data_IF_804378460550
#
_entry.id   IF_804378460550
#
_cell.length_a   1.000
_cell.length_b   1.000
_cell.length_c   1.000
_cell.angle_alpha   90.00
_cell.angle_beta   90.00
_cell.angle_gamma   90.00
#
_symmetry.space_group_name_H-M   'P 1'
#
loop_
_entity.id
_entity.type
_entity.pdbx_description
1 polymer ?
#
# COMPACT_ATOMS: atom_id res chain seq x y z
N UNK A 1 -7.72 -40.57 -1.51
CA UNK A 1 -8.82 -40.60 -1.77
C UNK A 1 -9.31 -38.86 -1.87
N UNK A 2 -7.77 -37.62 -1.55
CA UNK A 2 -7.99 -36.49 -1.16
C UNK A 2 -7.99 -35.86 -2.50
N UNK A 3 -6.78 -36.30 -3.47
CA UNK A 3 -6.60 -35.49 -4.60
C UNK A 3 -7.88 -35.16 -5.50
N UNK A 4 -9.22 -35.79 -5.65
CA UNK A 4 -10.21 -34.79 -7.08
C UNK A 4 -10.89 -33.69 -6.43
N UNK A 5 -11.11 -33.47 -4.79
CA UNK A 5 -11.40 -32.04 -4.72
C UNK A 5 -10.77 -30.73 -4.48
N UNK A 6 -9.07 -31.60 -4.85
CA UNK A 6 -8.40 -29.90 -5.07
C UNK A 6 -8.74 -29.61 -6.55
N UNK A 7 -8.35 -30.29 -7.08
CA UNK A 7 -8.27 -30.00 -8.80
C UNK A 7 -9.57 -28.95 -9.33
N UNK A 8 -10.70 -28.98 -8.62
CA UNK A 8 -12.54 -28.69 -8.72
C UNK A 8 -11.71 -27.09 -7.83
N UNK A 9 -11.60 -27.18 -6.68
CA UNK A 9 -11.52 -25.79 -5.76
C UNK A 9 -10.53 -24.80 -6.67
N UNK A 10 -9.32 -25.37 -7.24
CA UNK A 10 -8.21 -24.59 -7.93
C UNK A 10 -9.14 -24.14 -9.15
N UNK A 11 -9.40 -25.16 -9.68
CA UNK A 11 -10.00 -24.63 -11.22
C UNK A 11 -11.44 -23.16 -10.99
N UNK A 12 -12.36 -23.82 -10.04
CA UNK A 12 -13.16 -22.83 -9.35
C UNK A 12 -12.06 -21.16 -9.24
N UNK A 13 -11.41 -21.26 -8.39
CA UNK A 13 -11.09 -20.26 -8.10
C UNK A 13 -9.97 -19.48 -9.56
N UNK A 14 -9.85 -20.06 -10.11
CA UNK A 14 -8.81 -19.45 -11.53
C UNK A 14 -10.21 -18.88 -12.52
N UNK A 15 -11.00 -19.65 -12.38
CA UNK A 15 -12.57 -19.21 -13.03
C UNK A 15 -13.20 -17.58 -12.20
N UNK A 16 -13.22 -17.62 -11.17
CA UNK A 16 -13.57 -16.57 -10.76
C UNK A 16 -12.48 -15.50 -10.76
N UNK A 17 -11.23 -15.49 -11.04
CA UNK A 17 -9.80 -14.82 -11.45
C UNK A 17 -10.34 -14.09 -12.34
N UNK A 18 -10.49 -15.16 -14.08
CA UNK A 18 -10.61 -14.50 -14.90
C UNK A 18 -11.94 -13.92 -14.86
N UNK A 19 -12.94 -14.41 -14.76
CA UNK A 19 -14.08 -13.63 -14.32
C UNK A 19 -13.61 -12.26 -13.99
N UNK A 20 -13.45 -12.02 -13.03
CA UNK A 20 -12.24 -10.63 -12.04
C UNK A 20 -12.34 -9.81 -12.89
N UNK A 21 -11.18 -10.29 -13.86
CA UNK A 21 -10.26 -9.90 -14.69
C UNK A 21 -10.89 -9.29 -16.18
N UNK A 22 -12.13 -9.90 -16.57
CA UNK A 22 -13.02 -9.79 -17.64
C UNK A 22 -13.70 -8.10 -17.16
N UNK A 23 -13.75 -8.21 -15.99
CA UNK A 23 -14.85 -7.25 -15.45
C UNK A 23 -13.79 -5.74 -15.20
N UNK A 24 -12.79 -6.27 -14.91
CA UNK A 24 -11.87 -4.89 -15.16
C UNK A 24 -11.49 -4.16 -16.75
N UNK A 25 -11.64 -5.17 -17.39
CA UNK A 25 -11.35 -4.67 -19.02
C UNK A 25 -12.51 -3.77 -19.24
N UNK A 26 -13.81 -4.12 -18.64
CA UNK A 26 -14.94 -3.54 -18.88
C UNK A 26 -15.05 -2.62 -18.16
N UNK A 27 -13.92 -1.72 -17.22
CA UNK A 27 -14.02 -0.90 -16.74
C UNK A 27 -15.51 -1.11 -15.07
N UNK A 28 -15.76 -2.22 -14.99
CA UNK A 28 -16.67 -2.53 -14.01
C UNK A 28 -16.12 -2.89 -12.79
N UNK A 29 -15.39 -2.33 -11.97
CA UNK A 29 -14.40 -2.82 -11.25
C UNK A 29 -14.84 -2.55 -9.66
N UNK A 30 -16.07 -2.24 -9.20
CA UNK A 30 -17.16 -2.80 -8.04
C UNK A 30 -17.40 -4.40 -8.23
N UNK A 31 -17.84 -4.84 -9.42
CA UNK A 31 -17.63 -6.15 -9.92
C UNK A 31 -16.65 -7.03 -9.34
N UNK A 32 -15.36 -6.48 -10.40
CA UNK A 32 -14.23 -7.20 -9.99
C UNK A 32 -13.97 -7.16 -8.73
N UNK A 33 -14.18 -6.61 -7.81
CA UNK A 33 -14.07 -6.65 -6.11
C UNK A 33 -14.58 -7.27 -5.83
N UNK A 34 -16.07 -7.48 -6.35
CA UNK A 34 -17.00 -8.49 -5.71
C UNK A 34 -16.04 -9.99 -5.97
N UNK A 35 -15.71 -10.46 -7.01
CA UNK A 35 -15.70 -11.69 -7.77
C UNK A 35 -14.22 -11.93 -7.05
N UNK A 36 -13.25 -10.83 -7.18
CA UNK A 36 -12.09 -11.56 -6.40
C UNK A 36 -11.94 -11.80 -4.71
N UNK A 37 -12.83 -10.66 -4.21
CA UNK A 37 -13.15 -11.64 -2.72
C UNK A 37 -13.46 -12.80 -2.66
N UNK A 38 -14.55 -13.34 -3.37
CA UNK A 38 -15.01 -14.61 -3.54
C UNK A 38 -13.74 -15.62 -4.12
N UNK A 39 -12.84 -15.16 -4.52
CA UNK A 39 -12.09 -16.19 -4.95
C UNK A 39 -11.15 -16.45 -3.97
N UNK A 40 -10.74 -14.80 -3.16
CA UNK A 40 -9.65 -14.75 -1.85
C UNK A 40 -10.67 -15.77 -0.24
N UNK A 41 -11.76 -15.44 -0.52
CA UNK A 41 -12.93 -15.82 0.10
C UNK A 41 -12.85 -17.53 0.75
N UNK A 42 -13.29 -18.17 -1.09
CA UNK A 42 -12.77 -19.68 -1.28
C UNK A 42 -10.75 -19.88 -0.95
N UNK A 43 -9.98 -19.32 -1.18
CA UNK A 43 -8.49 -19.34 -1.02
C UNK A 43 -8.43 -19.67 0.55
N UNK A 44 -8.99 -18.80 1.55
CA UNK A 44 -8.96 -18.43 2.88
C UNK A 44 -9.62 -19.73 4.08
N UNK A 45 -10.34 -20.26 2.82
CA UNK A 45 -11.40 -21.32 3.71
C UNK A 45 -10.55 -22.23 3.12
N UNK A 46 -9.61 -22.56 1.93
CA UNK A 46 -9.23 -24.07 1.28
C UNK A 46 -8.05 -23.81 1.24
N UNK A 47 -7.33 -23.50 2.29
CA UNK A 47 -5.47 -23.05 2.05
C UNK A 47 -4.36 -23.31 1.78
N UNK A 48 -4.70 -24.99 1.60
CA UNK A 48 -3.76 -25.99 1.39
C UNK A 48 -3.94 -26.14 -0.24
N UNK A 49 -5.10 -25.51 -0.91
CA UNK A 49 -5.37 -26.10 -2.50
C UNK A 49 -4.83 -25.36 -3.12
N UNK A 50 -4.72 -23.94 -3.13
CA UNK A 50 -4.58 -22.74 -4.13
C UNK A 50 -3.29 -22.60 -4.02
N UNK A 51 -2.45 -22.59 -5.26
CA UNK A 51 -1.09 -21.79 -4.85
C UNK A 51 -0.62 -20.58 -4.62
N UNK A 52 0.52 -20.29 -3.79
CA UNK A 52 0.60 -19.17 -3.51
C UNK A 52 0.76 -17.59 -4.48
N UNK A 53 1.06 -18.07 -5.70
CA UNK A 53 1.03 -16.98 -6.98
C UNK A 53 -0.38 -17.07 -7.02
N UNK A 54 -1.11 -17.72 -7.34
CA UNK A 54 -2.73 -17.14 -7.97
C UNK A 54 -3.16 -16.56 -6.96
N UNK A 55 -3.19 -16.90 -5.13
CA UNK A 55 -3.85 -16.28 -4.56
C UNK A 55 -3.24 -14.69 -4.46
N UNK A 56 -1.89 -14.39 -4.58
CA UNK A 56 -1.14 -13.31 -4.67
C UNK A 56 -1.62 -12.68 -6.08
N UNK A 57 -1.90 -13.20 -7.28
CA UNK A 57 -2.29 -12.51 -8.62
C UNK A 57 -3.79 -11.76 -8.24
N UNK A 58 -4.66 -12.62 -7.57
CA UNK A 58 -6.18 -11.91 -7.16
C UNK A 58 -5.75 -11.20 -6.23
N UNK A 59 -5.14 -11.02 -5.15
CA UNK A 59 -4.89 -9.76 -4.34
C UNK A 59 -4.56 -8.77 -4.86
N UNK A 60 -3.54 -8.87 -5.74
CA UNK A 60 -3.26 -7.67 -6.39
C UNK A 60 -4.23 -6.55 -7.28
N UNK A 61 -4.49 -7.97 -8.41
CA UNK A 61 -5.90 -7.50 -8.95
C UNK A 61 -6.84 -6.69 -8.22
N UNK A 62 -7.37 -6.89 -6.96
CA UNK A 62 -8.03 -7.01 -6.34
C UNK A 62 -7.55 -5.13 -5.26
N UNK A 63 -6.31 -5.43 -4.93
CA UNK A 63 -5.27 -4.39 -4.53
C UNK A 63 -5.71 -2.88 -5.99
N UNK A 64 -5.31 -3.19 -7.12
CA UNK A 64 -5.52 -2.26 -7.88
C UNK A 64 -6.93 -1.69 -7.89
N UNK A 65 -7.78 -2.66 -8.33
CA UNK A 65 -9.27 -2.21 -8.30
C UNK A 65 -9.69 -0.91 -6.87
N UNK A 66 -9.11 -1.50 -6.22
CA UNK A 66 -9.09 -0.15 -4.93
C UNK A 66 -8.40 0.74 -4.71
N UNK A 67 -7.33 0.97 -5.51
CA UNK A 67 -6.86 2.00 -5.36
C UNK A 67 -7.60 3.00 -6.95
N UNK A 68 -7.72 2.36 -7.68
CA UNK A 68 -8.24 3.18 -9.05
C UNK A 68 -9.38 3.79 -8.31
N UNK A 69 -10.63 2.92 -7.16
CA UNK A 69 -11.75 3.60 -6.60
C UNK A 69 -11.21 4.67 -5.51
N UNK A 70 -10.43 4.40 -4.72
CA UNK A 70 -9.55 5.18 -3.84
C UNK A 70 -10.24 4.71 -2.27
N UNK A 71 -10.55 3.40 -2.89
CA UNK A 71 -11.18 2.31 -1.00
C UNK A 71 -9.56 2.21 -0.47
N UNK A 72 -9.22 2.98 0.20
CA UNK A 72 -8.08 2.85 1.03
C UNK A 72 -7.93 1.74 2.21
N UNK A 73 -9.20 1.89 2.88
CA UNK A 73 -9.33 0.80 3.73
C UNK A 73 -9.50 -0.73 3.75
N UNK A 74 -10.09 -0.52 2.86
CA UNK A 74 -10.28 -1.97 2.21
C UNK A 74 -8.55 -2.61 1.71
N UNK A 75 -7.84 -1.82 0.75
CA UNK A 75 -6.79 -1.95 0.47
C UNK A 75 -5.55 -2.44 1.63
N UNK A 76 -6.29 -2.38 2.44
CA UNK A 76 -5.07 -2.19 3.21
C UNK A 76 -5.02 -3.70 3.94
N UNK A 77 -6.16 -4.90 3.85
CA UNK A 77 -5.59 -6.03 3.82
C UNK A 77 -5.32 -6.94 3.28
N UNK A 78 -5.18 -6.43 1.27
CA UNK A 78 -4.07 -7.11 0.80
C UNK A 78 -2.79 -6.87 0.47
N UNK A 79 -2.58 -5.07 0.75
CA UNK A 79 -1.60 -4.86 1.14
C UNK A 79 -0.82 -5.61 2.29
N UNK A 80 -1.23 -5.94 3.20
CA UNK A 80 -0.98 -6.63 4.61
C UNK A 80 -0.28 -7.76 3.87
N UNK A 81 -1.22 -8.70 3.60
CA UNK A 81 -1.10 -10.29 2.79
C UNK A 81 -0.15 -10.25 1.92
N UNK A 82 0.24 -9.44 0.81
CA UNK A 82 1.21 -9.04 -0.03
C UNK A 82 2.71 -9.02 0.51
N UNK A 83 2.81 -8.00 1.24
CA UNK A 83 4.13 -7.71 1.89
C UNK A 83 4.65 -9.16 2.60
N UNK A 84 3.77 -9.83 3.89
CA UNK A 84 3.98 -11.29 4.37
C UNK A 84 4.04 -12.19 3.94
N UNK A 85 3.66 -12.52 2.16
CA UNK A 85 3.89 -13.04 1.60
C UNK A 85 4.31 -13.32 0.17
N UNK A 86 5.84 -12.44 0.09
CA UNK A 86 6.17 -12.21 -0.70
C UNK A 86 6.43 -13.46 -2.44
N UNK A 87 6.65 -12.70 -3.05
CA UNK A 87 6.75 -13.81 -4.47
C UNK A 87 8.38 -15.05 -4.30
N UNK A 88 8.83 -15.29 -4.76
CA UNK A 88 10.53 -15.96 -5.32
C UNK A 88 10.64 -14.63 -5.67
N UNK A 89 12.16 -14.69 -5.69
CA UNK A 89 12.67 -13.22 -5.67
C UNK A 89 12.49 -12.99 -7.64
N UNK A 90 12.03 -13.24 -8.45
CA UNK A 90 12.29 -13.14 -9.46
C UNK A 90 11.12 -12.40 -10.29
N UNK A 91 9.77 -12.32 -9.16
CA UNK A 91 8.45 -11.89 -9.56
C UNK A 91 8.10 -10.43 -8.84
N UNK A 92 9.36 -10.09 -8.90
CA UNK A 92 9.47 -8.21 -9.14
C UNK A 92 8.94 -7.39 -10.07
N UNK A 93 7.86 -8.09 -10.50
CA UNK A 93 7.08 -7.51 -11.23
C UNK A 93 5.71 -6.86 -10.67
N UNK A 94 5.30 -6.92 -9.51
CA UNK A 94 4.61 -6.17 -8.82
C UNK A 94 4.62 -4.66 -8.25
N UNK A 95 4.38 -3.95 -8.90
CA UNK A 95 4.16 -1.92 -8.67
C UNK A 95 5.50 -1.71 -7.61
N UNK A 96 6.06 -0.48 -8.13
CA UNK A 96 6.99 0.33 -7.53
C UNK A 96 6.84 0.41 -5.98
N UNK A 97 5.52 0.56 -5.28
CA UNK A 97 4.73 0.53 -4.10
C UNK A 97 5.40 -0.91 -3.28
N UNK A 98 5.60 -1.99 -3.79
CA UNK A 98 5.74 -3.03 -3.13
C UNK A 98 7.22 -3.72 -3.08
N UNK A 99 7.52 -2.78 -4.34
CA UNK A 99 9.19 -3.03 -4.84
C UNK A 99 10.11 -2.16 -3.63
N UNK A 100 9.25 -0.88 -3.46
CA UNK A 100 9.54 0.10 -2.78
C UNK A 100 9.76 -0.41 -0.96
N UNK A 101 8.51 -0.70 -0.26
CA UNK A 101 8.11 -1.62 0.76
C UNK A 101 9.39 -2.45 1.13
N UNK A 102 9.45 -3.20 -0.16
CA UNK A 102 10.82 -4.83 0.14
C UNK A 102 11.66 -4.10 0.13
N UNK A 103 12.41 -2.75 -0.49
CA UNK A 103 13.65 -2.47 -0.69
C UNK A 103 13.90 -1.70 0.40
N UNK A 104 12.77 -0.69 1.19
CA UNK A 104 13.43 0.08 2.49
C UNK A 104 13.34 -0.68 3.46
N UNK A 105 12.67 -1.76 3.43
CA UNK A 105 12.18 -2.84 4.75
C UNK A 105 13.43 -4.19 5.02
N UNK A 106 14.04 -4.09 3.92
CA UNK A 106 15.47 -5.16 4.12
C UNK A 106 16.66 -4.70 4.03
N UNK A 107 17.28 -3.63 4.77
CA UNK A 107 18.18 -2.86 4.75
C UNK A 107 19.23 -3.04 3.37
N UNK A 108 18.36 -2.82 2.17
CA UNK A 108 18.28 -2.71 0.88
C UNK A 108 18.85 -1.19 0.63
N UNK A 109 20.26 -1.63 -0.35
CA UNK A 109 20.82 -0.52 -1.14
C UNK A 109 19.10 0.78 -1.68
N UNK A 110 19.24 1.93 -1.19
CA UNK A 110 18.46 2.96 -1.38
C UNK A 110 18.98 3.17 -2.97
N UNK A 111 20.57 3.36 -3.57
CA UNK A 111 20.46 3.51 -5.09
C UNK A 111 19.66 2.79 -5.81
N UNK A 112 18.95 1.39 -5.80
CA UNK A 112 17.98 1.09 -6.43
C UNK A 112 16.75 1.67 -6.45
N UNK A 113 16.46 2.94 -5.49
CA UNK A 113 15.54 3.19 -6.31
C UNK A 113 15.71 4.66 -7.26
N UNK A 114 17.05 4.97 -7.21
CA UNK A 114 17.58 5.57 -8.37
C UNK A 114 17.13 5.72 -9.80
N UNK A 115 16.44 3.75 -9.87
CA UNK A 115 16.19 3.76 -11.38
C UNK A 115 14.36 3.21 -11.48
N UNK A 116 13.87 4.32 -10.31
CA UNK A 116 12.61 4.59 -10.53
C UNK A 116 12.53 6.23 -10.83
N UNK A 117 11.29 6.20 -11.87
CA UNK A 117 10.95 7.60 -11.93
C UNK A 117 10.82 8.41 -11.01
N UNK A 118 10.81 10.05 -10.68
CA UNK A 118 10.27 10.50 -9.35
C UNK A 118 8.85 10.13 -9.31
N UNK A 119 8.08 10.40 -10.14
CA UNK A 119 6.31 10.55 -9.97
C UNK A 119 6.01 8.59 -9.79
N UNK A 120 6.88 8.08 -10.00
CA UNK A 120 6.47 6.51 -9.82
C UNK A 120 6.58 6.29 -8.32
N UNK A 121 8.05 7.03 -7.79
CA UNK A 121 8.19 6.74 -6.44
C UNK A 121 7.24 7.55 -5.63
N UNK A 122 6.72 8.85 -6.28
CA UNK A 122 5.87 9.46 -5.57
C UNK A 122 4.22 8.97 -5.15
N UNK A 123 3.81 8.31 -6.49
CA UNK A 123 2.78 7.65 -6.31
C UNK A 123 2.90 6.41 -5.47
N UNK A 124 3.98 5.49 -5.18
CA UNK A 124 3.96 4.50 -4.22
C UNK A 124 4.15 4.97 -2.57
N UNK A 125 4.82 6.16 -2.75
CA UNK A 125 4.72 6.99 -1.24
C UNK A 125 3.33 7.52 -0.86
N UNK A 126 2.78 7.82 -1.42
CA UNK A 126 1.09 7.87 -1.46
C UNK A 126 0.31 7.16 -1.43
N UNK A 127 1.00 6.04 -2.16
CA UNK A 127 -0.01 4.77 -1.35
C UNK A 127 0.01 4.03 -0.22
N UNK A 128 1.76 3.90 0.29
CA UNK A 128 1.76 3.86 1.47
C UNK A 128 1.37 4.68 2.92
N UNK A 129 1.46 5.97 2.27
CA UNK A 129 0.53 6.83 3.58
C UNK A 129 -0.83 6.66 3.50
N UNK A 130 -1.19 6.39 2.65
CA UNK A 130 -2.72 5.94 2.36
C UNK A 130 -3.69 4.87 3.51
N UNK A 131 -2.37 3.87 3.11
CA UNK A 131 -2.44 2.34 3.61
C UNK A 131 -1.96 2.41 5.36
N UNK A 132 -0.72 3.42 5.57
CA UNK A 132 -0.50 3.64 7.11
C UNK A 132 -1.65 4.45 7.52
N UNK A 133 -2.38 5.62 6.96
CA UNK A 133 -3.88 5.83 7.53
C UNK A 133 -4.57 4.83 8.13
N UNK A 134 -5.09 3.85 7.30
CA UNK A 134 -5.97 2.79 7.09
C UNK A 134 -5.70 2.06 8.58
N UNK A 135 -3.96 1.52 8.55
CA UNK A 135 -3.86 1.40 9.88
C UNK A 135 -4.13 1.98 11.03
N UNK A 136 -4.04 3.26 10.86
CA UNK A 136 -4.20 4.09 12.07
C UNK A 136 -5.99 4.25 12.37
N UNK A 137 -6.49 4.03 11.43
CA UNK A 137 -7.90 4.15 12.09
C UNK A 137 -8.71 3.05 12.47
N UNK A 138 -7.45 2.28 12.02
CA UNK A 138 -8.22 0.69 12.86
C UNK A 138 -6.97 0.42 14.46
N UNK A 139 -6.72 1.37 14.69
CA UNK A 139 -6.00 1.32 16.03
C UNK A 139 -4.71 0.78 16.02
N UNK A 140 -4.37 -0.41 15.04
CA UNK A 140 -2.84 -0.43 14.43
C UNK A 140 -1.94 0.15 14.76
N UNK A 141 -1.70 0.87 15.21
CA UNK A 141 -0.87 2.26 15.32
C UNK A 141 0.34 1.97 15.35
N UNK A 142 1.26 0.91 16.02
CA UNK A 142 2.83 0.81 15.64
C UNK A 142 3.14 0.34 14.23
N UNK A 143 2.36 -0.56 13.11
CA UNK A 143 2.49 -0.42 11.79
C UNK A 143 2.32 0.70 11.33
N UNK A 144 1.33 1.51 11.54
CA UNK A 144 1.14 2.88 11.28
C UNK A 144 2.36 3.80 11.05
N UNK A 145 2.99 3.40 12.60
CA UNK A 145 4.03 4.43 12.89
C UNK A 145 5.18 3.50 11.86
N UNK A 146 5.68 2.27 12.06
CA UNK A 146 6.92 1.95 11.22
C UNK A 146 6.54 2.16 9.58
N UNK A 147 5.29 2.45 9.00
CA UNK A 147 4.78 2.95 7.67
C UNK A 147 5.37 3.97 7.30
N UNK A 148 4.73 5.17 8.34
CA UNK A 148 5.28 6.61 8.41
C UNK A 148 6.93 6.44 8.22
N UNK A 149 7.65 6.16 8.99
CA UNK A 149 8.54 5.99 9.46
C UNK A 149 9.43 5.73 7.80
N UNK A 150 9.23 4.23 7.33
CA UNK A 150 9.61 4.24 5.70
C UNK A 150 9.42 5.57 4.93
N UNK A 151 8.62 5.99 4.97
CA UNK A 151 7.82 6.67 4.08
C UNK A 151 8.88 8.08 4.06
N UNK A 152 9.18 8.59 5.36
CA UNK A 152 10.09 10.13 5.56
C UNK A 152 11.20 9.36 5.44
N UNK A 153 11.58 8.47 5.64
CA UNK A 153 13.40 7.69 5.18
C UNK A 153 13.41 7.53 3.82
N UNK A 154 12.34 6.95 3.20
CA UNK A 154 12.47 7.32 1.51
C UNK A 154 12.07 9.00 0.81
N UNK A 155 11.66 9.62 1.64
CA UNK A 155 11.39 10.89 0.90
C UNK A 155 12.93 11.86 1.25
N UNK A 156 13.92 11.38 2.13
CA UNK A 156 15.21 12.17 2.29
C UNK A 156 16.21 11.75 1.51
N UNK A 157 15.62 10.56 0.22
CA UNK A 157 16.67 10.28 -0.66
C UNK A 157 15.80 11.00 -2.27
N UNK A 158 14.75 12.18 -1.94
CA UNK A 158 14.18 12.65 -3.32
C UNK A 158 14.39 13.87 -3.51
N UNK A 159 15.19 14.74 -4.02
CA UNK A 159 15.55 16.37 -4.01
C UNK A 159 14.41 16.86 -4.55
N UNK A 160 13.78 15.94 -5.50
CA UNK A 160 12.44 17.02 -6.20
C UNK A 160 10.80 17.11 -5.91
N UNK A 161 10.54 16.41 -4.69
CA UNK A 161 9.28 16.23 -4.25
C UNK A 161 8.48 17.42 -3.32
N UNK A 162 7.58 17.22 -3.88
CA UNK A 162 6.75 18.80 -2.98
C UNK A 162 6.66 18.23 -1.66
N UNK A 163 7.04 18.47 -0.52
CA UNK A 163 7.52 19.10 0.81
C UNK A 163 6.03 18.70 1.47
N UNK A 164 5.16 19.59 0.84
CA UNK A 164 3.56 18.85 1.31
C UNK A 164 2.93 17.33 1.92
N UNK A 165 3.83 16.99 0.77
CA UNK A 165 3.35 15.09 1.14
C UNK A 165 4.46 14.71 2.43
N UNK A 166 5.77 15.18 2.71
CA UNK A 166 6.73 14.56 3.75
C UNK A 166 5.89 14.97 4.96
N UNK A 167 4.94 16.61 5.02
CA UNK A 167 4.69 17.14 5.74
C UNK A 167 3.74 16.12 6.24
N UNK A 168 2.22 16.04 5.69
CA UNK A 168 1.34 15.22 5.68
C UNK A 168 1.58 13.88 6.25
N UNK A 169 2.74 13.04 6.00
CA UNK A 169 3.05 11.78 6.82
C UNK A 169 3.87 12.43 8.02
N UNK A 170 4.60 13.15 8.31
CA UNK A 170 4.93 13.67 10.04
C UNK A 170 3.77 13.44 10.59
N UNK A 171 2.43 14.15 10.18
CA UNK A 171 1.60 15.03 10.67
C UNK A 171 0.70 13.34 11.16
N UNK A 172 0.83 12.62 10.55
CA UNK A 172 -0.08 11.47 10.29
C UNK A 172 0.96 10.62 11.79
N UNK A 173 1.87 10.57 11.21
CA UNK A 173 2.76 10.00 12.41
C UNK A 173 3.11 10.31 13.79
N UNK A 174 3.15 11.45 14.07
CA UNK A 174 2.53 12.36 15.47
C UNK A 174 1.68 11.91 15.80
N UNK A 175 0.55 12.28 15.14
CA UNK A 175 -0.67 11.86 15.97
C UNK A 175 -1.12 10.31 16.13
N UNK A 176 -0.08 9.41 15.76
CA UNK A 176 -0.17 8.18 16.11
C UNK A 176 0.86 8.14 17.19
N UNK A 177 2.29 8.60 17.32
CA UNK A 177 3.13 8.96 18.72
C UNK A 177 2.18 9.46 20.08
N UNK A 178 1.41 10.59 20.07
CA UNK A 178 0.43 11.21 21.07
C UNK A 178 -0.44 9.90 20.75
N UNK A 179 -1.34 9.12 20.51
CA UNK A 179 -2.06 7.87 20.79
C UNK A 179 -1.69 6.72 21.21
N UNK A 180 -0.41 6.49 21.35
CA UNK A 180 0.56 5.51 22.06
C UNK A 180 1.04 6.12 22.97
N UNK A 181 0.67 7.49 23.91
CA UNK A 181 1.75 7.89 24.59
C UNK A 181 3.52 8.25 24.55
N UNK A 182 3.80 7.90 23.14
CA UNK A 182 4.90 7.81 23.01
C UNK A 182 5.97 8.98 23.24
N UNK A 183 5.75 9.70 24.70
CA UNK A 183 6.66 11.33 24.68
C UNK A 183 7.94 11.59 24.07
N UNK A 184 8.62 10.89 24.26
CA UNK A 184 10.52 11.00 24.06
C UNK A 184 10.08 11.40 22.15
N UNK A 185 9.68 10.60 21.65
CA UNK A 185 9.26 10.25 20.17
C UNK A 185 8.31 12.17 19.68
N UNK A 186 7.57 12.32 20.40
CA UNK A 186 6.82 13.37 20.01
C UNK A 186 7.47 14.68 20.53
N UNK A 187 9.17 14.92 21.30
CA UNK A 187 9.67 15.46 21.49
C UNK A 187 10.42 15.62 19.86
N UNK A 188 10.95 15.21 19.36
CA UNK A 188 11.74 15.01 18.61
C UNK A 188 11.19 15.35 17.28
N UNK A 189 9.31 14.96 16.93
CA UNK A 189 8.82 15.38 15.67
C UNK A 189 8.54 17.48 16.24
N UNK A 190 7.91 17.71 17.74
CA UNK A 190 8.06 18.62 17.87
C UNK A 190 9.33 20.06 17.30
N UNK A 191 10.22 19.51 17.74
CA UNK A 191 11.52 20.23 17.73
C UNK A 191 11.61 19.97 15.97
N UNK A 192 11.38 19.33 15.31
CA UNK A 192 11.71 19.38 13.95
C UNK A 192 10.68 20.39 13.01
N UNK A 193 9.19 20.45 13.85
CA UNK A 193 7.92 21.34 13.62
C UNK A 193 8.53 22.88 13.85
N UNK A 194 9.15 22.89 14.99
CA UNK A 194 9.50 24.15 15.12
C UNK A 194 10.27 24.58 14.63
N UNK A 195 11.87 23.89 14.15
CA UNK A 195 13.08 24.46 13.27
C UNK A 195 12.84 24.38 11.90
N UNK A 196 11.80 23.90 11.73
CA UNK A 196 11.48 24.06 9.89
C UNK A 196 10.01 24.69 9.65
N UNK A 197 9.47 26.08 11.01
CA UNK A 197 8.47 26.57 10.95
C UNK A 197 7.86 27.04 9.51
N UNK A 198 7.42 26.58 8.51
CA UNK A 198 5.77 26.54 8.44
C UNK A 198 5.62 26.03 6.96
N UNK A 199 4.19 25.12 7.48
CA UNK A 199 3.22 23.87 6.25
C UNK A 199 3.67 25.07 4.79
N UNK A 200 3.66 24.46 4.13
CA UNK A 200 3.75 24.93 2.66
C UNK A 200 2.93 25.76 2.46
N UNK A 201 3.10 27.50 2.32
CA UNK A 201 2.14 28.35 2.15
C UNK A 201 1.38 27.74 1.19
N UNK A 202 -0.33 27.51 1.59
CA UNK A 202 -1.05 27.51 0.48
C UNK A 202 -0.51 27.61 -1.07
N UNK A 203 -0.18 27.40 -2.23
CA UNK A 203 0.17 28.32 -3.20
C UNK A 203 -1.76 29.19 -3.27
N UNK A 204 -1.28 30.32 -3.74
CA UNK A 204 -2.85 31.77 -3.61
C UNK A 204 -3.45 31.01 -4.86
N UNK A 205 -4.65 30.17 -4.45
CA UNK A 205 -5.71 29.78 -5.41
C UNK A 205 -5.76 30.78 -6.42
N UNK A 206 -5.35 30.47 -7.71
CA UNK A 206 -5.04 31.29 -8.79
C UNK A 206 -6.60 31.76 -8.77
N UNK A 207 -7.05 32.87 -8.44
CA UNK A 207 -8.14 33.70 -9.25
C UNK A 207 -8.27 33.92 -10.36
N UNK A 208 -9.60 32.81 -10.92
CA UNK A 208 -10.41 32.80 -11.89
C UNK A 208 -10.60 34.15 -12.48
N UNK A 209 -10.01 35.25 -12.95
CA UNK A 209 -10.71 36.19 -13.08
C UNK A 209 -11.38 35.72 -14.35
N UNK A 210 -12.96 36.13 -14.44
CA UNK A 210 -13.89 35.30 -15.09
C UNK A 210 -14.14 36.40 -16.43
#
# INVERSE_FOLDING_TARGET
>A
MVKKNDAAIERHVRELYLTGNAYVKHGRLEEAINVYSTAIHYIDYYKNFVDLKTARDIRRSRLACYNTLNMTDRAADDFHYLINNPAAPEDLSLTADLKFFKLYSSDSDPLRLRNLSPATIEASLRCLHRVGNAYADRGELEVAVKLYTLIIGAYSYLDSIDPSIIWNVRVSRYKCYLALNWRDEVGQEVEYFVENNQPPRRRPSRRITV
#
